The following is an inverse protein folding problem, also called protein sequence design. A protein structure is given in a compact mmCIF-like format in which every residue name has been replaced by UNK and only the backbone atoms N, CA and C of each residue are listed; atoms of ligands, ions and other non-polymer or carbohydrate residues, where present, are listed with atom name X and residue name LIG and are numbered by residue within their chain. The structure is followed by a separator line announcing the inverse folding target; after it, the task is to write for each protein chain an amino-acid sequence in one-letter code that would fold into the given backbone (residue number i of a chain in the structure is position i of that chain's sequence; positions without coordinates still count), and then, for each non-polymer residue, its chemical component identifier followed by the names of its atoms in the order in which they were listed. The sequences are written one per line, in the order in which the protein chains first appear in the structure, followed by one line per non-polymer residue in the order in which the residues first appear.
data_IF_985196868919
#
_entry.id   IF_985196868919
#
_cell.length_a   1.000
_cell.length_b   1.000
_cell.length_c   1.000
_cell.angle_alpha   90.00
_cell.angle_beta   90.00
_cell.angle_gamma   90.00
#
_symmetry.space_group_name_H-M   'P 1'
#
loop_
_entity.id
_entity.type
_entity.pdbx_description
1 polymer ?
#
# COMPACT_ATOMS: atom_id res chain seq x y z
N UNK A 1 -6.50 -0.10 -38.79
CA UNK A 1 -7.55 -0.88 -38.44
C UNK A 1 -7.58 -1.57 -38.24
N UNK A 2 -7.62 -3.12 -37.43
CA UNK A 2 -7.34 -4.58 -37.91
C UNK A 2 -8.19 -4.85 -36.54
N UNK A 3 -9.45 -5.83 -36.55
CA UNK A 3 -9.84 -6.71 -35.06
C UNK A 3 -9.22 -7.50 -35.05
N UNK A 4 -8.21 -7.86 -33.90
CA UNK A 4 -8.18 -9.25 -33.21
C UNK A 4 -9.16 -9.68 -32.23
N UNK A 5 -9.74 -10.85 -32.94
CA UNK A 5 -10.57 -11.36 -32.13
C UNK A 5 -10.30 -12.72 -30.96
N UNK A 6 -11.17 -11.97 -29.82
CA UNK A 6 -11.69 -13.23 -29.03
C UNK A 6 -10.29 -14.18 -28.37
N UNK A 7 -10.40 -14.03 -27.05
CA UNK A 7 -9.90 -14.93 -26.25
C UNK A 7 -11.19 -16.23 -25.92
N UNK A 8 -10.90 -17.43 -25.97
CA UNK A 8 -12.42 -18.07 -25.36
C UNK A 8 -11.72 -18.79 -23.88
N UNK A 9 -12.64 -18.27 -23.02
CA UNK A 9 -12.60 -19.12 -22.09
C UNK A 9 -13.17 -20.86 -22.42
N UNK A 10 -12.57 -21.66 -21.09
CA UNK A 10 -13.25 -23.17 -21.43
C UNK A 10 -14.59 -23.45 -21.10
N UNK A 11 -15.22 -24.40 -21.94
CA UNK A 11 -16.68 -24.34 -21.80
C UNK A 11 -16.97 -25.35 -20.39
N UNK A 12 -18.08 -24.50 -19.78
CA UNK A 12 -18.64 -25.12 -18.58
C UNK A 12 -19.79 -26.31 -18.71
N UNK A 13 -19.83 -27.72 -18.75
CA UNK A 13 -20.27 -28.50 -18.37
C UNK A 13 -20.31 -28.96 -16.83
N UNK A 14 -21.71 -28.31 -16.31
CA UNK A 14 -22.69 -29.41 -16.15
C UNK A 14 -23.77 -28.95 -15.14
N UNK A 15 -25.06 -28.92 -15.67
CA UNK A 15 -26.55 -28.89 -15.10
C UNK A 15 -26.94 -30.63 -14.36
N UNK A 16 -26.78 -29.94 -13.13
CA UNK A 16 -27.25 -31.57 -12.06
C UNK A 16 -28.27 -31.25 -10.84
N UNK A 17 -29.80 -31.26 -11.42
CA UNK A 17 -30.66 -31.43 -10.73
C UNK A 17 -30.77 -31.55 -9.06
N UNK A 18 -31.34 -31.15 -8.22
CA UNK A 18 -32.01 -31.01 -7.16
C UNK A 18 -31.76 -31.47 -5.80
N UNK A 19 -31.88 -30.82 -5.29
CA UNK A 19 -32.20 -30.81 -3.27
C UNK A 19 -31.24 -31.43 -2.63
N UNK A 20 -30.88 -30.46 -1.62
CA UNK A 20 -30.29 -31.27 -0.29
C UNK A 20 -31.10 -29.89 0.59
N UNK A 21 -30.82 -30.68 1.98
CA UNK A 21 -31.39 -30.37 2.63
C UNK A 21 -30.54 -29.23 3.42
N UNK A 22 -31.27 -27.34 4.30
CA UNK A 22 -30.42 -26.84 5.13
C UNK A 22 -30.18 -28.19 6.64
N UNK A 23 -28.69 -27.48 6.74
CA UNK A 23 -27.91 -27.57 7.66
C UNK A 23 -27.53 -26.87 8.17
N UNK A 24 -27.97 -26.51 9.58
CA UNK A 24 -27.69 -24.93 10.27
C UNK A 24 -26.02 -24.99 10.15
N UNK A 25 -25.54 -23.32 9.80
CA UNK A 25 -24.42 -22.88 9.83
C UNK A 25 -22.86 -23.30 11.11
N UNK A 26 -22.10 -23.99 10.53
CA UNK A 26 -21.17 -23.86 11.80
C UNK A 26 -20.21 -22.71 11.14
N UNK A 27 -19.62 -21.81 12.36
CA UNK A 27 -18.47 -20.70 11.87
C UNK A 27 -17.43 -21.62 11.33
N UNK A 28 -16.63 -21.27 10.21
CA UNK A 28 -15.60 -21.41 9.68
C UNK A 28 -14.25 -20.69 10.97
N UNK A 29 -13.07 -21.18 11.06
CA UNK A 29 -12.06 -20.41 12.36
C UNK A 29 -11.32 -19.31 11.56
N UNK A 30 -12.21 -18.64 10.42
CA UNK A 30 -11.36 -17.56 9.87
C UNK A 30 -12.36 -16.71 10.29
N UNK A 31 -12.90 -16.16 11.39
CA UNK A 31 -13.86 -15.17 11.64
C UNK A 31 -13.09 -14.41 12.68
N UNK A 32 -11.87 -13.74 12.53
CA UNK A 32 -11.51 -12.99 13.33
C UNK A 32 -12.24 -12.19 14.55
N UNK A 33 -13.63 -11.66 13.86
CA UNK A 33 -14.77 -10.75 14.17
C UNK A 33 -15.40 -11.20 15.90
N UNK A 34 -15.46 -12.83 16.13
CA UNK A 34 -16.19 -13.23 17.14
C UNK A 34 -15.14 -14.08 18.13
N UNK A 35 -14.36 -13.83 18.30
CA UNK A 35 -13.16 -14.37 19.68
C UNK A 35 -12.65 -13.01 20.55
N UNK A 36 -13.98 -12.47 20.88
CA UNK A 36 -13.79 -11.66 22.00
C UNK A 36 -13.28 -12.30 23.54
N UNK A 37 -11.91 -12.62 23.35
CA UNK A 37 -11.37 -13.08 25.13
C UNK A 37 -10.54 -12.06 24.91
N UNK A 38 -10.45 -11.03 25.52
CA UNK A 38 -9.85 -10.43 26.61
C UNK A 38 -11.07 -9.95 27.61
N UNK A 39 -11.42 -10.46 28.56
CA UNK A 39 -11.41 -9.69 29.61
C UNK A 39 -9.89 -9.17 30.31
N UNK A 40 -9.89 -7.82 30.23
CA UNK A 40 -9.09 -7.36 30.80
C UNK A 40 -10.24 -6.66 31.70
N UNK A 41 -9.46 -6.99 32.92
CA UNK A 41 -10.01 -5.69 34.22
C UNK A 41 -10.13 -4.30 34.11
N UNK A 42 -11.30 -4.06 34.25
CA UNK A 42 -11.78 -2.59 34.89
C UNK A 42 -11.12 -2.08 35.60
N UNK A 43 -9.64 -1.21 35.78
CA UNK A 43 -9.15 -0.35 36.76
C UNK A 43 -10.02 -0.16 37.92
N UNK A 44 -9.88 -1.38 38.79
CA UNK A 44 -10.58 -0.61 40.74
C UNK A 44 -9.83 0.85 40.73
N UNK A 45 -11.33 1.46 41.20
CA UNK A 45 -11.22 2.58 41.87
C UNK A 45 -10.20 3.53 42.79
N UNK A 46 -8.80 2.90 42.52
CA UNK A 46 -7.40 3.79 42.88
C UNK A 46 -6.74 4.31 42.10
N UNK A 47 -7.24 4.61 40.91
CA UNK A 47 -6.09 5.55 39.91
C UNK A 47 -7.02 7.41 40.02
N UNK A 48 -7.54 7.47 41.02
CA UNK A 48 -8.48 9.01 41.28
C UNK A 48 -7.70 9.43 42.26
N UNK A 49 -6.62 8.57 42.84
CA UNK A 49 -5.52 9.34 43.96
C UNK A 49 -4.29 10.04 43.84
N UNK A 50 -3.67 10.09 42.86
CA UNK A 50 -2.74 10.47 42.26
C UNK A 50 -2.41 11.71 42.06
N UNK A 51 -3.61 12.66 41.87
CA UNK A 51 -3.34 14.10 41.71
C UNK A 51 -2.96 15.13 43.31
N UNK A 52 -2.47 14.34 44.40
CA UNK A 52 -2.22 14.96 45.35
C UNK A 52 -0.06 15.23 45.41
N UNK A 53 0.33 14.36 44.44
CA UNK A 53 1.68 14.83 44.72
C UNK A 53 2.57 15.25 43.86
N UNK A 54 2.19 16.59 43.37
CA UNK A 54 2.23 17.76 42.68
C UNK A 54 3.32 18.56 43.78
N UNK A 55 4.01 18.43 44.65
CA UNK A 55 4.75 19.74 45.62
C UNK A 55 5.90 19.20 46.03
N UNK A 56 6.00 17.51 46.12
CA UNK A 56 7.53 17.01 46.54
C UNK A 56 7.52 15.34 46.14
N UNK A 57 7.39 15.28 44.80
CA UNK A 57 7.96 13.84 44.57
C UNK A 57 9.18 14.28 43.33
N UNK A 58 10.67 13.79 43.72
CA UNK A 58 11.27 14.19 42.93
C UNK A 58 11.53 12.96 41.37
N UNK A 59 10.53 12.49 40.92
CA UNK A 59 10.32 11.07 40.03
C UNK A 59 9.35 11.90 38.93
N UNK A 60 8.24 13.34 39.70
CA UNK A 60 7.80 14.15 38.58
C UNK A 60 8.42 15.29 38.04
N UNK A 61 9.80 15.65 38.34
CA UNK A 61 10.62 16.70 37.24
C UNK A 61 10.96 15.60 36.21
N UNK A 62 11.08 14.51 35.81
CA UNK A 62 11.84 13.87 35.12
C UNK A 62 10.62 14.13 33.59
N UNK A 63 8.87 14.34 33.58
CA UNK A 63 8.22 14.73 32.64
C UNK A 63 7.78 16.25 32.73
N UNK A 64 7.96 16.72 32.93
CA UNK A 64 8.69 18.69 32.60
C UNK A 64 9.23 19.26 31.50
N UNK A 65 8.24 19.42 30.32
CA UNK A 65 8.54 20.43 29.39
C UNK A 65 7.40 19.77 28.31
N UNK A 66 7.96 20.11 27.01
CA UNK A 66 7.10 19.75 25.67
C UNK A 66 7.36 17.99 25.56
N UNK A 67 6.79 17.68 24.58
CA UNK A 67 5.80 16.49 24.49
C UNK A 67 6.79 16.18 23.04
N UNK A 68 8.27 15.72 23.35
CA UNK A 68 8.78 15.97 21.84
C UNK A 68 9.42 14.45 21.68
N UNK A 69 9.14 13.73 19.82
CA UNK A 69 9.39 12.73 19.55
C UNK A 69 10.89 12.44 19.21
N UNK A 70 11.45 11.51 20.56
CA UNK A 70 12.80 11.01 20.16
C UNK A 70 13.00 10.30 19.23
N UNK A 71 11.84 9.26 18.55
CA UNK A 71 12.20 8.37 17.46
C UNK A 71 10.91 7.36 17.18
N UNK A 72 10.96 7.07 16.35
CA UNK A 72 9.90 6.25 15.44
C UNK A 72 10.21 5.15 14.57
N UNK A 73 9.66 4.06 15.52
CA UNK A 73 9.63 2.35 14.95
C UNK A 73 8.42 2.03 14.48
N UNK A 74 9.11 1.68 12.67
CA UNK A 74 7.73 1.44 11.77
C UNK A 74 7.28 -0.28 11.95
N UNK A 75 7.68 -0.84 12.66
CA UNK A 75 7.66 -2.27 12.94
C UNK A 75 7.42 -2.59 11.88
N UNK A 76 8.38 -2.76 10.87
CA UNK A 76 8.38 -2.86 9.22
C UNK A 76 7.76 -4.74 9.16
N UNK A 77 8.96 -5.22 10.00
CA UNK A 77 8.22 -6.86 9.85
C UNK A 77 6.83 -7.51 10.48
N UNK A 78 6.51 -6.91 11.25
CA UNK A 78 4.84 -7.28 11.60
C UNK A 78 3.94 -6.36 10.85
N UNK A 79 4.43 -5.42 10.37
CA UNK A 79 3.41 -4.87 9.30
C UNK A 79 3.89 -5.31 7.88
N UNK A 80 4.50 -5.37 7.38
CA UNK A 80 4.62 -5.89 5.88
C UNK A 80 4.04 -7.67 5.97
N UNK A 81 4.64 -8.58 6.59
CA UNK A 81 3.64 -9.61 7.12
C UNK A 81 2.32 -9.35 7.06
N UNK A 82 1.52 -8.67 7.89
CA UNK A 82 0.23 -8.30 8.02
C UNK A 82 -0.10 -7.86 6.58
N UNK A 83 0.38 -7.15 6.23
CA UNK A 83 -0.24 -6.24 4.54
C UNK A 83 0.49 -7.04 3.44
N UNK A 84 1.00 -8.21 3.83
CA UNK A 84 1.40 -9.40 2.09
C UNK A 84 2.01 -8.21 1.47
N UNK A 85 3.19 -7.36 2.14
CA UNK A 85 4.32 -6.58 1.52
C UNK A 85 5.94 -6.61 1.76
N UNK A 86 5.15 -8.14 2.61
CA UNK A 86 6.78 -8.83 3.05
C UNK A 86 7.79 -9.24 1.74
N UNK A 87 7.45 -9.10 0.80
CA UNK A 87 7.96 -10.11 -0.62
C UNK A 87 9.09 -9.10 -1.04
N UNK A 88 8.56 -7.41 -1.02
CA UNK A 88 8.89 -6.61 -1.67
C UNK A 88 10.62 -6.27 -1.20
N UNK A 89 11.53 -6.17 -2.07
CA UNK A 89 12.90 -6.06 -1.68
C UNK A 89 12.99 -5.27 -1.05
N UNK A 90 12.35 -3.82 -1.22
CA UNK A 90 12.40 -2.21 -0.14
C UNK A 90 12.03 -2.73 1.43
N UNK A 91 11.25 -3.30 1.70
CA UNK A 91 11.03 -4.02 3.39
C UNK A 91 11.78 -4.85 3.79
N UNK A 92 12.65 -5.22 2.88
CA UNK A 92 13.67 -6.27 3.78
C UNK A 92 15.05 -5.97 3.32
N UNK A 93 15.52 -4.58 2.97
CA UNK A 93 16.90 -3.98 3.05
C UNK A 93 17.42 -3.97 3.72
N UNK A 94 18.83 -4.33 3.74
CA UNK A 94 19.58 -4.37 4.93
C UNK A 94 20.06 -2.78 6.08
N UNK A 95 19.55 -1.97 4.71
CA UNK A 95 19.76 -0.62 4.82
C UNK A 95 18.93 0.23 4.09
N UNK A 96 18.18 0.78 5.57
CA UNK A 96 17.13 1.96 5.34
C UNK A 96 15.84 0.87 4.83
N UNK A 97 15.44 -0.01 5.54
CA UNK A 97 14.34 -0.67 5.17
C UNK A 97 12.62 0.55 5.22
N UNK A 98 11.87 0.19 3.89
CA UNK A 98 11.00 0.77 4.51
C UNK A 98 9.66 0.27 4.55
N UNK A 99 8.76 0.69 5.11
CA UNK A 99 7.57 0.24 5.22
C UNK A 99 6.56 0.45 4.28
N UNK A 100 5.99 -0.52 3.76
CA UNK A 100 4.73 -0.68 2.24
C UNK A 100 3.44 -1.46 3.00
N UNK A 101 2.87 -0.83 3.01
CA UNK A 101 1.20 -1.15 3.29
C UNK A 101 0.06 -1.13 2.65
N UNK A 102 -1.08 -1.59 3.04
CA UNK A 102 -2.26 -1.32 1.44
C UNK A 102 -2.83 -0.44 2.16
N UNK A 103 -3.89 0.51 1.76
CA UNK A 103 -4.74 1.51 2.35
C UNK A 103 -5.74 0.83 2.54
N UNK A 104 -6.52 0.82 3.73
CA UNK A 104 -7.80 0.63 4.31
C UNK A 104 -7.54 -0.45 5.07
N UNK A 105 -6.46 -0.80 5.56
CA UNK A 105 -5.73 -1.86 6.36
C UNK A 105 -5.16 -0.97 7.65
N UNK A 106 -5.67 -1.47 8.81
CA UNK A 106 -4.69 -1.25 9.85
C UNK A 106 -2.99 -1.39 10.22
N UNK A 107 -1.95 -0.27 10.81
CA UNK A 107 -0.47 -0.53 10.40
C UNK A 107 -0.33 -0.21 11.66
N UNK A 108 0.63 -0.40 12.80
CA UNK A 108 1.19 -0.15 13.91
C UNK A 108 3.03 1.21 13.90
N UNK A 109 2.60 1.63 14.51
CA UNK A 109 3.84 2.65 15.16
C UNK A 109 4.06 2.86 16.03
N UNK A 110 5.31 2.32 16.52
CA UNK A 110 6.06 2.52 17.89
C UNK A 110 6.72 4.37 18.19
N UNK A 111 6.30 4.60 18.77
CA UNK A 111 6.83 6.23 19.21
C UNK A 111 7.57 6.47 20.72
N UNK A 112 8.90 6.72 20.45
CA UNK A 112 9.26 6.99 21.71
C UNK A 112 9.52 8.60 21.54
N UNK A 113 8.88 8.93 22.88
CA UNK A 113 9.20 10.53 23.64
C UNK A 113 10.08 10.47 23.93
N UNK A 114 10.67 11.91 24.54
CA UNK A 114 11.79 12.74 25.39
C UNK A 114 11.06 12.13 26.47
N UNK A 115 9.82 12.57 27.00
CA UNK A 115 9.16 11.94 28.21
C UNK A 115 7.88 11.44 27.88
N UNK A 116 7.33 11.03 29.49
CA UNK A 116 6.14 10.66 29.70
C UNK A 116 4.65 10.87 28.49
N UNK A 117 3.95 10.42 28.32
CA UNK A 117 2.59 10.87 27.37
C UNK A 117 1.75 11.11 28.69
N UNK A 118 0.79 12.22 28.82
CA UNK A 118 -0.42 12.25 29.50
C UNK A 118 -1.82 12.46 28.96
N UNK A 119 -2.12 11.44 29.04
CA UNK A 119 -3.59 11.84 28.45
C UNK A 119 -4.94 12.91 28.35
N UNK A 120 -4.66 13.78 30.18
CA UNK A 120 -5.06 15.06 29.58
C UNK A 120 -4.61 15.94 29.55
N UNK A 121 -3.61 16.30 29.06
CA UNK A 121 -3.25 17.11 28.66
C UNK A 121 -2.17 17.32 27.40
N UNK A 122 -1.56 16.12 27.12
CA UNK A 122 -1.30 16.02 25.54
C UNK A 122 -1.89 15.51 24.21
N UNK A 123 -1.98 16.65 23.61
CA UNK A 123 -1.99 16.10 22.25
C UNK A 123 -1.17 15.68 20.71
N UNK A 124 -1.57 14.62 20.16
CA UNK A 124 -0.46 14.20 19.13
C UNK A 124 -1.78 14.27 17.72
N UNK A 125 -1.26 14.64 16.84
CA UNK A 125 -1.39 14.15 15.13
C UNK A 125 -0.72 13.78 14.51
N UNK A 126 -0.65 13.18 13.24
CA UNK A 126 -0.47 12.60 12.26
C UNK A 126 -0.50 13.43 11.43
N UNK A 127 0.55 14.33 10.55
CA UNK A 127 0.62 14.73 9.22
C UNK A 127 1.08 14.12 7.91
N UNK A 128 0.25 13.47 7.16
CA UNK A 128 0.72 12.53 5.87
C UNK A 128 0.89 13.43 4.90
N UNK A 129 1.84 13.31 4.37
CA UNK A 129 1.97 13.74 2.82
C UNK A 129 2.84 13.26 1.76
N UNK A 130 1.87 13.05 0.65
CA UNK A 130 1.88 12.73 -0.73
C UNK A 130 3.29 13.32 -1.31
N UNK A 131 4.20 12.37 -1.71
CA UNK A 131 5.64 12.64 -2.44
C UNK A 131 4.58 13.20 -3.48
N UNK A 132 5.29 14.24 -4.07
CA UNK A 132 4.74 15.23 -5.47
C UNK A 132 3.55 16.14 -5.57
N UNK A 133 2.92 15.85 -4.21
CA UNK A 133 1.75 16.68 -3.88
C UNK A 133 1.76 17.71 -2.79
N UNK A 134 2.24 18.95 -3.05
CA UNK A 134 2.36 19.85 -1.75
C UNK A 134 1.00 20.42 -1.59
N UNK A 135 0.02 20.15 -1.72
CA UNK A 135 -1.67 20.24 -1.51
C UNK A 135 -2.32 18.90 -0.90
N UNK A 136 -1.99 18.01 -0.54
CA UNK A 136 -2.53 16.79 0.58
C UNK A 136 -1.56 16.53 1.12
N UNK A 137 -1.85 17.19 2.24
CA UNK A 137 -1.78 16.96 3.96
C UNK A 137 -3.57 16.40 4.85
N UNK A 138 -2.72 15.51 4.90
CA UNK A 138 -3.99 14.57 5.93
C UNK A 138 -3.39 14.59 7.58
N UNK A 139 -4.16 15.20 8.38
CA UNK A 139 -4.30 15.58 9.39
C UNK A 139 -5.21 14.64 10.28
N UNK A 140 -4.21 13.64 11.10
CA UNK A 140 -5.44 12.53 11.46
C UNK A 140 -4.78 12.86 13.06
N UNK A 141 -5.88 13.23 14.05
CA UNK A 141 -6.02 13.75 15.53
C UNK A 141 -5.95 12.10 16.01
N UNK A 142 -5.47 11.85 17.18
CA UNK A 142 -4.90 10.54 18.03
C UNK A 142 -5.94 10.43 18.75
N UNK A 143 -7.37 9.71 18.79
CA UNK A 143 -8.20 9.13 19.53
C UNK A 143 -8.22 8.00 20.67
N UNK A 144 -8.32 8.67 22.36
CA UNK A 144 -8.53 7.67 23.10
C UNK A 144 -9.49 6.49 22.49
N UNK A 145 -9.48 5.22 23.43
CA UNK A 145 -10.33 4.32 23.32
C UNK A 145 -12.01 4.95 22.90
N UNK A 146 -12.36 5.98 24.01
CA UNK A 146 -13.64 5.87 23.47
C UNK A 146 -14.27 6.65 22.42
N UNK A 147 -13.66 7.53 21.83
CA UNK A 147 -13.59 8.24 20.84
C UNK A 147 -13.14 7.42 19.38
N UNK A 148 -12.41 6.55 19.94
CA UNK A 148 -12.22 5.05 18.93
C UNK A 148 -13.06 4.40 18.65
N UNK A 149 -13.88 3.84 19.12
CA UNK A 149 -15.51 3.20 18.87
C UNK A 149 -16.45 4.21 18.26
N UNK A 150 -17.03 5.22 18.59
CA UNK A 150 -17.30 6.51 18.28
C UNK A 150 -17.35 6.68 16.68
N UNK A 151 -15.73 6.65 16.55
CA UNK A 151 -15.43 6.98 14.85
C UNK A 151 -15.32 5.58 14.27
N UNK A 152 -14.89 4.16 15.03
CA UNK A 152 -15.28 3.42 14.14
C UNK A 152 -16.70 2.51 13.34
N UNK A 153 -17.65 3.03 14.61
CA UNK A 153 -18.83 3.13 14.15
C UNK A 153 -19.20 3.98 12.81
N UNK A 154 -18.83 5.04 12.76
CA UNK A 154 -19.20 6.34 11.66
C UNK A 154 -18.55 6.87 10.35
N UNK A 155 -17.31 5.38 10.01
CA UNK A 155 -16.68 5.31 8.41
C UNK A 155 -15.66 4.08 8.73
N UNK A 156 -15.87 3.34 8.04
CA UNK A 156 -14.29 2.67 7.56
C UNK A 156 -13.72 3.30 6.61
N UNK A 157 -14.57 4.23 5.86
CA UNK A 157 -13.69 5.15 4.82
C UNK A 157 -12.58 6.30 5.19
N UNK A 158 -12.50 6.69 6.22
CA UNK A 158 -11.25 7.54 6.81
C UNK A 158 -10.23 7.31 7.11
N UNK A 159 -9.64 8.28 7.49
CA UNK A 159 -7.84 8.20 8.02
C UNK A 159 -8.20 8.32 9.63
N UNK A 160 -7.80 7.61 10.44
CA UNK A 160 -7.98 7.44 11.54
C UNK A 160 -6.58 7.08 12.38
N UNK A 161 -6.22 7.38 13.68
CA UNK A 161 -5.24 7.15 14.52
C UNK A 161 -5.72 6.85 16.29
N UNK A 162 -5.49 5.78 16.12
CA UNK A 162 -5.67 5.28 18.13
C UNK A 162 -4.10 4.55 18.62
N UNK A 163 -4.51 4.96 19.68
CA UNK A 163 -3.96 4.23 20.98
C UNK A 163 -3.76 2.86 21.40
N UNK A 164 -3.04 2.26 21.18
CA UNK A 164 -3.31 0.73 21.63
C UNK A 164 -2.32 0.52 23.18
N UNK A 165 -1.31 1.18 23.15
CA UNK A 165 -0.76 0.90 24.38
C UNK A 165 0.16 2.18 24.97
N UNK A 166 0.31 2.86 26.08
CA UNK A 166 1.47 3.86 26.67
C UNK A 166 2.00 3.00 27.51
N UNK A 167 3.29 2.94 27.65
CA UNK A 167 4.30 2.18 28.68
C UNK A 167 5.38 3.15 28.60
N UNK A 168 5.60 4.12 29.62
CA UNK A 168 6.94 4.94 30.10
C UNK A 168 6.77 5.80 29.47
N UNK A 169 7.59 6.20 27.97
CA UNK A 169 7.79 7.21 27.13
C UNK A 169 7.38 6.29 25.78
N UNK A 170 6.87 5.48 25.73
CA UNK A 170 6.79 5.11 24.18
C UNK A 170 5.04 4.60 24.69
N UNK A 171 4.14 5.13 22.96
CA UNK A 171 3.27 4.84 22.87
C UNK A 171 2.73 3.93 21.33
N UNK A 172 2.44 2.98 21.69
CA UNK A 172 2.12 2.15 20.13
C UNK A 172 0.86 2.81 19.64
N UNK A 173 0.28 2.97 18.53
CA UNK A 173 -0.32 3.66 17.99
C UNK A 173 -0.29 2.81 17.05
N UNK A 174 -1.89 2.51 16.47
CA UNK A 174 -2.54 1.81 15.27
C UNK A 174 -3.30 2.91 14.35
N UNK A 175 -2.65 3.13 13.45
CA UNK A 175 -3.56 3.94 12.02
C UNK A 175 -4.14 3.34 10.85
N UNK A 176 -4.96 3.36 10.53
CA UNK A 176 -5.60 3.12 9.44
C UNK A 176 -6.22 4.03 8.55
N UNK A 177 -5.61 3.68 7.20
CA UNK A 177 -5.48 4.40 5.94
C UNK A 177 -7.51 4.67 5.35
N UNK A 178 -7.73 5.82 4.76
CA UNK A 178 -8.91 5.17 4.10
C UNK A 178 -8.90 4.93 3.01
N UNK A 179 -9.63 4.14 2.74
CA UNK A 179 -9.85 3.10 1.99
C UNK A 179 -9.41 3.67 0.17
N UNK A 180 -10.07 4.81 0.27
CA UNK A 180 -9.83 5.70 -0.75
C UNK A 180 -8.48 6.44 -0.81
N UNK A 181 -7.26 5.79 0.11
CA UNK A 181 -6.10 6.62 0.31
C UNK A 181 -5.41 6.76 -1.32
N UNK A 182 -4.49 7.66 -1.36
CA UNK A 182 -3.97 7.98 -2.56
C UNK A 182 -2.81 6.93 -2.15
N UNK A 183 -2.37 5.86 -3.62
CA UNK A 183 -1.40 5.41 -3.84
C UNK A 183 -0.04 6.23 -3.56
N UNK A 184 1.50 5.71 -3.19
CA UNK A 184 2.53 6.17 -3.46
C UNK A 184 3.32 6.19 -2.37
N UNK A 185 4.30 7.00 -2.38
CA UNK A 185 5.17 7.60 -1.58
C UNK A 185 4.62 8.48 -0.08
N UNK A 186 5.09 8.48 0.79
CA UNK A 186 4.28 9.31 1.88
C UNK A 186 5.45 9.96 2.87
N UNK A 187 5.56 11.01 3.21
CA UNK A 187 5.90 11.51 4.70
C UNK A 187 5.37 11.47 5.54
N UNK A 188 5.86 11.44 6.93
CA UNK A 188 4.98 12.13 8.08
C UNK A 188 5.43 12.94 8.69
N UNK A 189 5.17 13.89 9.55
CA UNK A 189 5.22 14.83 10.45
C UNK A 189 4.12 14.17 11.76
N UNK A 190 5.16 14.04 12.72
CA UNK A 190 3.95 13.95 14.09
C UNK A 190 3.77 15.31 15.33
N UNK A 191 2.91 15.99 14.77
CA UNK A 191 2.45 17.16 15.84
C UNK A 191 1.72 16.74 17.07
N UNK A 192 2.96 17.44 18.67
CA UNK A 192 2.44 17.00 19.56
C UNK A 192 1.99 18.48 20.13
N UNK A 193 1.46 18.88 21.28
CA UNK A 193 0.98 19.90 21.94
C UNK A 193 0.82 19.29 23.42
N UNK A 194 1.56 20.56 24.21
CA UNK A 194 1.32 20.19 25.39
C UNK A 194 0.98 21.42 26.47
N UNK A 195 0.36 21.16 27.80
CA UNK A 195 -0.82 22.27 28.11
C UNK A 195 0.15 23.48 28.71
N UNK A 196 1.40 23.83 28.31
CA UNK A 196 2.00 24.97 28.95
C UNK A 196 2.93 25.54 27.71
N UNK A 197 2.38 25.71 26.61
CA UNK A 197 2.39 27.04 25.64
C UNK A 197 1.83 27.61 25.75
N UNK A 198 2.20 29.25 25.48
CA UNK A 198 1.51 30.15 25.69
C UNK A 198 0.99 30.96 24.28
N UNK A 199 1.45 29.92 23.73
CA UNK A 199 0.77 30.61 22.19
C UNK A 199 -0.12 29.33 21.32
N UNK A 200 -0.40 27.96 21.98
CA UNK A 200 -1.10 27.20 21.89
C UNK A 200 -0.68 26.45 20.53
N UNK A 201 0.88 26.64 20.16
CA UNK A 201 1.55 25.99 18.48
C UNK A 201 1.79 24.37 19.26
N UNK A 202 1.65 24.03 17.89
CA UNK A 202 2.27 22.68 17.59
C UNK A 202 3.81 22.44 17.77
N UNK A 203 4.50 21.73 18.39
CA UNK A 203 5.79 20.91 17.57
C UNK A 203 5.97 20.08 16.41
N UNK A 204 6.10 20.71 15.43
CA UNK A 204 6.21 19.37 14.75
C UNK A 204 7.28 18.67 14.87
N UNK A 205 7.45 17.49 14.59
CA UNK A 205 8.23 16.42 14.64
C UNK A 205 8.50 16.01 13.42
N UNK A 206 9.04 16.22 11.80
CA UNK A 206 9.11 15.80 11.00
C UNK A 206 10.22 13.87 10.78
N UNK A 207 9.37 13.20 10.01
CA UNK A 207 10.17 11.84 9.99
C UNK A 207 11.15 11.95 8.87
N UNK A 208 12.24 11.06 9.17
CA UNK A 208 13.05 11.02 8.32
C UNK A 208 12.51 10.04 7.20
N UNK A 209 11.73 8.70 7.71
CA UNK A 209 11.73 7.72 6.97
C UNK A 209 9.98 7.80 6.28
N UNK A 210 10.26 7.57 4.63
CA UNK A 210 9.00 7.62 4.48
C UNK A 210 8.43 6.02 4.18
N UNK A 211 7.12 6.37 3.71
CA UNK A 211 6.78 4.52 3.83
C UNK A 211 5.98 4.68 2.56
N UNK A 212 5.46 3.56 2.08
CA UNK A 212 4.54 3.62 1.00
C UNK A 212 3.06 3.23 0.94
N UNK A 213 1.99 3.25 0.84
CA UNK A 213 0.95 2.84 0.74
C UNK A 213 0.23 2.12 -1.02
N UNK A 214 -0.38 1.16 -0.75
CA UNK A 214 -0.66 0.42 -2.45
C UNK A 214 -2.05 0.23 -2.30
N UNK A 215 -2.08 -0.39 -3.39
CA UNK A 215 -3.92 -0.78 -3.45
C UNK A 215 -4.02 -2.02 -2.43
N UNK A 216 -5.13 -1.89 -2.38
CA UNK A 216 -5.54 -3.38 -0.98
C UNK A 216 -6.96 -4.55 -1.56
N UNK A 217 -5.98 -5.34 -2.92
CA UNK A 217 -7.00 -6.57 -2.55
C UNK A 217 -7.80 -7.27 -2.19
N UNK A 218 -7.20 -7.33 -0.67
CA UNK A 218 -7.70 -8.15 0.24
C UNK A 218 -9.09 -7.21 1.30
N UNK A 219 -8.95 -5.87 1.60
CA UNK A 219 -9.91 -5.24 2.00
C UNK A 219 -11.39 -5.37 0.93
N UNK A 220 -12.67 -5.62 1.73
CA UNK A 220 -13.53 -5.91 0.86
C UNK A 220 -14.28 -4.17 0.38
N UNK A 221 -13.88 -3.59 0.77
CA UNK A 221 -14.35 -1.96 0.65
C UNK A 221 -13.06 -1.14 -0.12
N UNK A 222 -12.23 -1.78 -0.68
CA UNK A 222 -11.48 -1.39 -1.68
C UNK A 222 -11.87 -1.61 -2.91
N UNK A 223 -12.35 -0.65 -3.88
CA UNK A 223 -12.33 -0.75 -5.79
C UNK A 223 -11.46 -1.90 -5.84
N UNK A 224 -10.56 -2.49 -5.81
CA UNK A 224 -9.24 -4.02 -6.13
C UNK A 224 -9.81 -4.98 -5.54
N UNK A 225 -11.01 -5.14 -4.50
CA UNK A 225 -10.87 -6.35 -3.43
C UNK A 225 -11.35 -7.43 -4.74
N UNK A 226 -9.86 -8.65 -3.71
CA UNK A 226 -10.60 -10.14 -4.85
C UNK A 226 -11.05 -10.88 -3.53
N UNK A 227 -12.12 -11.25 -3.99
CA UNK A 227 -12.42 -12.51 -2.77
C UNK A 227 -11.74 -13.51 -2.30
N UNK A 228 -11.52 -13.94 -3.67
CA UNK A 228 -10.38 -14.91 -3.37
C UNK A 228 -9.46 -15.77 -3.48
N UNK A 229 -8.53 -16.06 -2.74
CA UNK A 229 -7.28 -16.49 -2.07
C UNK A 229 -6.49 -17.11 -3.68
N UNK A 230 -7.08 -17.72 -4.26
CA UNK A 230 -6.12 -18.41 -5.10
C UNK A 230 -5.92 -17.12 -6.39
N UNK A 231 -6.80 -16.21 -6.81
CA UNK A 231 -6.85 -15.25 -7.87
C UNK A 231 -6.06 -14.54 -7.37
N UNK A 232 -5.59 -13.86 -6.21
CA UNK A 232 -4.65 -12.57 -5.26
C UNK A 232 -3.43 -13.69 -4.98
N UNK A 233 -3.09 -14.84 -5.00
CA UNK A 233 -1.71 -15.50 -5.22
C UNK A 233 -1.56 -15.06 -6.72
N UNK A 234 -2.11 -15.86 -7.41
CA UNK A 234 -1.94 -15.49 -9.16
C UNK A 234 -2.27 -14.45 -9.79
N UNK A 235 -2.59 -13.16 -9.68
CA UNK A 235 -2.72 -11.95 -9.66
C UNK A 235 -2.12 -11.07 -9.50
N UNK A 236 -1.49 -11.13 -7.81
CA UNK A 236 -0.99 -9.95 -6.80
C UNK A 236 0.56 -10.52 -6.63
N UNK A 237 0.33 -11.90 -6.10
CA UNK A 237 1.58 -12.93 -5.27
C UNK A 237 2.49 -13.22 -5.92
N UNK A 238 1.96 -13.74 -7.56
CA UNK A 238 3.24 -14.33 -8.22
C UNK A 238 3.54 -13.76 -9.19
N UNK A 239 4.94 -13.63 -9.17
CA UNK A 239 6.08 -12.72 -9.97
C UNK A 239 6.62 -13.41 -10.76
N UNK A 240 6.00 -14.84 -11.30
CA UNK A 240 6.40 -14.83 -12.80
C UNK A 240 5.40 -15.90 -13.53
N UNK A 241 5.51 -15.96 -14.92
CA UNK A 241 4.12 -16.54 -15.30
C UNK A 241 4.80 -16.69 -16.83
N UNK A 242 3.65 -16.44 -17.64
CA UNK A 242 3.53 -17.29 -19.21
C UNK A 242 2.82 -16.12 -20.26
N UNK A 243 3.98 -15.97 -20.97
CA UNK A 243 2.93 -15.14 -22.30
C UNK A 243 3.02 -16.30 -23.34
N UNK A 244 1.91 -16.40 -23.89
CA UNK A 244 1.58 -17.50 -25.39
C UNK A 244 1.66 -16.00 -26.59
N UNK A 245 3.09 -16.79 -27.44
CA UNK A 245 3.52 -16.28 -28.23
C UNK A 245 3.57 -16.95 -29.47
N UNK A 246 3.47 -16.81 -30.82
CA UNK A 246 3.52 -17.67 -32.13
C UNK A 246 1.69 -17.31 -32.73
N UNK A 247 1.60 -18.49 -33.71
CA UNK A 247 0.14 -18.61 -34.09
C UNK A 247 -0.90 -19.33 -33.44
N UNK A 248 -2.02 -19.42 -33.80
CA UNK A 248 -2.93 -19.82 -33.43
C UNK A 248 -3.10 -21.09 -33.37
N UNK A 249 -2.16 -22.36 -34.23
CA UNK A 249 -2.21 -23.70 -34.42
C UNK A 249 -0.29 -23.74 -34.08
N UNK A 250 0.27 -22.63 -34.00
CA UNK A 250 1.62 -22.69 -32.97
C UNK A 250 2.22 -22.30 -32.04
N UNK A 251 1.22 -22.39 -31.23
CA UNK A 251 1.63 -21.56 -29.68
C UNK A 251 2.75 -21.86 -29.07
N UNK A 252 3.71 -21.03 -28.64
CA UNK A 252 4.55 -20.97 -28.09
C UNK A 252 4.18 -20.32 -26.49
N UNK A 253 4.45 -21.20 -25.62
CA UNK A 253 4.24 -20.99 -24.09
C UNK A 253 5.93 -19.94 -23.80
N UNK A 254 5.87 -18.68 -23.68
CA UNK A 254 7.65 -17.93 -22.83
C UNK A 254 6.85 -17.79 -21.51
N UNK A 255 7.95 -18.49 -20.51
CA UNK A 255 8.26 -17.86 -19.43
C UNK A 255 8.68 -16.66 -19.39
N UNK A 256 8.49 -15.63 -18.30
CA UNK A 256 8.11 -13.97 -17.97
C UNK A 256 8.34 -13.75 -16.79
N UNK A 257 9.30 -13.60 -16.13
CA UNK A 257 9.78 -12.76 -14.85
C UNK A 257 9.18 -11.72 -14.73
N UNK A 258 7.70 -11.76 -14.19
CA UNK A 258 7.35 -10.05 -13.96
C UNK A 258 8.20 -9.30 -12.64
N UNK A 259 8.48 -9.90 -11.92
CA UNK A 259 9.76 -9.53 -10.83
C UNK A 259 9.19 -8.12 -10.01
N UNK A 260 7.75 -8.02 -9.67
CA UNK A 260 7.31 -6.70 -9.21
C UNK A 260 7.75 -6.49 -7.37
N UNK A 261 8.29 -7.38 -7.13
CA UNK A 261 9.01 -7.16 -5.97
C UNK A 261 11.04 -7.04 -5.54
N UNK A 262 10.83 -6.97 -6.88
CA UNK A 262 12.79 -7.18 -6.97
C UNK A 262 12.94 -5.45 -6.93
N UNK A 263 14.29 -5.30 -6.72
CA UNK A 263 14.82 -3.60 -6.42
C UNK A 263 14.01 -2.89 -7.80
N UNK A 264 14.10 -1.83 -7.13
CA UNK A 264 13.98 -0.49 -7.97
C UNK A 264 12.65 -0.31 -8.78
N UNK A 265 11.74 -2.16 -8.61
CA UNK A 265 10.60 -1.95 -9.72
C UNK A 265 9.29 -0.98 -9.20
N UNK A 266 9.22 -1.02 -7.60
CA UNK A 266 8.32 0.21 -7.37
C UNK A 266 8.65 1.49 -7.58
N UNK A 267 9.83 1.90 -7.30
CA UNK A 267 10.22 3.63 -7.56
C UNK A 267 9.67 3.53 -9.02
N UNK A 268 10.15 2.47 -9.79
CA UNK A 268 10.27 2.98 -11.57
C UNK A 268 9.17 3.15 -11.99
N UNK A 269 8.03 2.44 -10.90
CA UNK A 269 6.48 2.67 -11.73
C UNK A 269 6.31 3.63 -11.06
N UNK A 270 5.75 4.11 -10.14
CA UNK A 270 5.56 5.59 -9.36
C UNK A 270 6.52 6.76 -9.73
N UNK A 271 7.51 6.33 -10.55
CA UNK A 271 8.72 7.30 -11.18
C UNK A 271 7.71 7.70 -12.35
N UNK A 272 7.39 6.48 -13.06
CA UNK A 272 6.88 6.57 -14.56
C UNK A 272 6.00 7.10 -14.87
N UNK A 273 4.56 7.04 -13.65
CA UNK A 273 3.08 7.40 -13.22
C UNK A 273 3.47 8.45 -13.12
N UNK A 274 4.45 9.34 -12.11
CA UNK A 274 4.43 10.61 -12.23
C UNK A 274 5.05 11.72 -13.33
N UNK A 275 5.96 11.11 -13.89
CA UNK A 275 6.63 11.64 -14.67
C UNK A 275 6.67 12.17 -16.32
N UNK A 276 6.31 10.48 -16.55
CA UNK A 276 6.12 10.58 -17.86
C UNK A 276 4.80 10.80 -17.99
N UNK A 277 3.47 9.91 -17.46
CA UNK A 277 2.16 9.67 -17.48
C UNK A 277 1.85 11.04 -16.72
N UNK A 278 2.38 11.78 -16.13
CA UNK A 278 1.79 13.23 -15.15
C UNK A 278 0.86 12.85 -14.70
N UNK A 279 0.41 11.66 -14.41
CA UNK A 279 -1.06 11.20 -13.55
C UNK A 279 -0.75 12.07 -12.04
N UNK A 280 -1.85 13.38 -12.11
CA UNK A 280 -1.74 14.29 -10.90
C UNK A 280 -2.11 13.03 -9.13
N UNK A 281 -0.98 13.50 -8.25
CA UNK A 281 -1.37 12.58 -7.29
C UNK A 281 -2.81 12.33 -6.60
N UNK A 282 -3.84 13.54 -6.32
CA UNK A 282 -4.75 13.42 -6.72
C UNK A 282 -5.86 12.00 -7.64
N UNK A 283 -5.48 11.79 -8.50
CA UNK A 283 -6.15 11.00 -9.32
C UNK A 283 -5.44 9.37 -9.14
N UNK A 284 -4.38 9.51 -8.14
CA UNK A 284 -3.88 7.72 -8.23
C UNK A 284 -4.46 7.07 -6.86
N UNK A 285 -5.43 7.75 -6.57
CA UNK A 285 -6.34 6.88 -5.82
C UNK A 285 -7.45 5.79 -6.45
N UNK A 286 -7.78 6.21 -8.14
CA UNK A 286 -8.86 5.78 -8.69
C UNK A 286 -7.27 4.30 -9.41
N UNK A 287 -8.14 3.08 -9.85
CA UNK A 287 -7.60 2.30 -10.21
C UNK A 287 -7.46 2.17 -11.68
N UNK A 288 -8.90 2.86 -12.22
CA UNK A 288 -8.75 2.87 -13.53
C UNK A 288 -7.92 4.05 -14.35
N UNK A 289 -8.13 5.21 -13.71
CA UNK A 289 -6.84 6.35 -14.18
C UNK A 289 -5.47 5.91 -14.29
N UNK A 290 -5.22 4.88 -12.88
CA UNK A 290 -4.08 4.16 -12.58
C UNK A 290 -3.68 3.55 -14.05
N UNK A 291 -4.70 2.86 -13.97
CA UNK A 291 -4.70 1.76 -15.19
C UNK A 291 -4.31 2.45 -16.68
N UNK A 292 -4.96 3.05 -16.94
CA UNK A 292 -5.26 3.92 -18.01
C UNK A 292 -3.82 4.52 -18.53
N UNK A 293 -2.91 5.13 -17.54
CA UNK A 293 -1.96 5.70 -17.22
C UNK A 293 -0.97 4.52 -17.70
N UNK A 294 -0.72 3.36 -16.99
CA UNK A 294 0.40 2.85 -17.02
C UNK A 294 0.34 1.97 -18.46
N UNK A 295 -1.09 1.83 -19.13
CA UNK A 295 -1.18 0.99 -20.73
C UNK A 295 -0.81 2.76 -21.77
N UNK A 296 -0.77 3.91 -21.13
CA UNK A 296 0.12 4.55 -22.03
C UNK A 296 1.73 5.16 -21.97
N UNK A 297 2.01 4.75 -20.37
CA UNK A 297 3.86 4.91 -20.22
C UNK A 297 4.16 3.83 -20.71
N UNK A 298 3.50 2.97 -21.23
CA UNK A 298 4.78 1.80 -21.60
C UNK A 298 5.16 1.29 -22.86
N UNK A 299 4.51 1.84 -23.79
CA UNK A 299 4.50 2.29 -24.85
C UNK A 299 5.18 3.77 -25.19
N UNK A 300 6.21 3.51 -25.52
CA UNK A 300 7.10 5.11 -26.27
C UNK A 300 6.51 5.32 -27.36
N UNK A 301 5.20 6.50 -27.92
CA UNK A 301 5.14 7.07 -29.02
C UNK A 301 6.36 8.18 -28.51
N UNK A 302 6.68 8.62 -29.53
CA UNK A 302 7.55 9.73 -29.54
C UNK A 302 8.90 9.82 -28.73
N UNK A 303 9.60 8.84 -28.05
CA UNK A 303 10.53 8.77 -26.97
C UNK A 303 10.45 8.79 -25.07
N UNK A 304 8.88 9.20 -25.21
CA UNK A 304 8.69 9.53 -24.16
C UNK A 304 8.40 8.05 -23.02
N UNK A 305 8.21 7.12 -23.49
CA UNK A 305 7.13 5.94 -22.51
C UNK A 305 8.67 5.25 -21.91
N UNK A 306 8.40 3.57 -21.13
CA UNK A 306 9.21 2.98 -20.80
C UNK A 306 9.75 2.23 -21.66
N UNK A 307 9.17 2.14 -22.97
CA UNK A 307 10.10 1.05 -24.07
C UNK A 307 9.78 1.31 -25.08
N UNK A 308 10.97 1.36 -26.39
CA UNK A 308 10.90 1.44 -27.57
C UNK A 308 10.76 0.20 -28.17
N UNK A 309 9.43 0.65 -29.60
CA UNK A 309 8.98 -0.41 -30.09
C UNK A 309 9.86 -0.50 -31.65
N UNK A 310 10.46 -1.58 -31.91
CA UNK A 310 10.89 -2.13 -33.02
C UNK A 310 10.25 -2.90 -33.95
N UNK A 311 10.33 -3.37 -35.19
CA UNK A 311 9.69 -4.57 -35.68
C UNK A 311 10.80 -4.84 -37.19
N UNK A 312 11.63 -3.60 -37.71
CA UNK A 312 11.90 -3.63 -38.45
C UNK A 312 13.71 -4.66 -38.11
N UNK A 313 13.73 -5.92 -37.59
CA UNK A 313 14.32 -6.89 -37.56
C UNK A 313 15.86 -6.59 -37.29
N UNK A 314 16.28 -5.12 -36.99
CA UNK A 314 17.32 -4.44 -36.72
C UNK A 314 17.18 -3.68 -35.30
N UNK A 315 18.16 -4.44 -34.80
CA UNK A 315 17.55 -4.17 -33.01
C UNK A 315 18.83 -3.08 -32.46
N UNK A 316 20.22 -2.32 -33.20
CA UNK A 316 21.10 -1.67 -33.07
C UNK A 316 20.77 -0.65 -31.73
N UNK A 317 21.84 -0.69 -30.85
CA UNK A 317 22.23 0.21 -29.98
C UNK A 317 20.82 -0.35 -28.89
N UNK A 318 20.45 -1.56 -28.88
CA UNK A 318 19.35 -2.00 -28.05
C UNK A 318 19.27 -3.65 -27.97
N UNK A 319 18.57 -4.06 -27.10
CA UNK A 319 18.64 -5.67 -27.17
C UNK A 319 17.12 -6.13 -27.72
N UNK A 320 17.50 -7.33 -28.47
CA UNK A 320 16.47 -7.90 -29.29
C UNK A 320 14.93 -8.28 -28.77
N UNK A 321 13.79 -7.93 -28.77
CA UNK A 321 12.69 -8.15 -28.36
C UNK A 321 12.54 -9.41 -27.58
N UNK A 322 12.99 -10.37 -28.30
CA UNK A 322 12.97 -11.61 -28.21
C UNK A 322 14.02 -12.23 -27.04
N UNK A 323 15.04 -11.61 -26.83
CA UNK A 323 15.85 -11.72 -25.69
C UNK A 323 15.72 -11.37 -24.18
N UNK A 324 14.77 -10.48 -24.18
CA UNK A 324 13.71 -10.38 -23.03
C UNK A 324 13.19 -11.98 -22.33
N UNK A 325 13.47 -11.90 -20.71
CA UNK A 325 12.80 -13.04 -20.44
C UNK A 325 12.52 -12.29 -19.01
N UNK A 326 11.65 -11.00 -18.83
CA UNK A 326 11.50 -10.27 -17.89
C UNK A 326 11.60 -9.07 -18.17
N UNK A 327 10.56 -8.44 -16.74
CA UNK A 327 10.66 -6.95 -16.64
C UNK A 327 11.32 -5.80 -15.96
N UNK A 328 11.98 -7.11 -14.65
CA UNK A 328 13.03 -5.98 -14.49
C UNK A 328 13.93 -5.43 -14.60
N UNK A 329 15.14 -6.15 -16.00
CA UNK A 329 16.14 -5.68 -16.10
C UNK A 329 15.63 -4.59 -17.26
N UNK A 330 14.35 -4.07 -17.62
CA UNK A 330 14.04 -3.16 -18.15
C UNK A 330 13.66 -1.81 -17.09
N UNK A 331 12.73 -2.49 -16.13
CA UNK A 331 12.73 -1.35 -15.46
C UNK A 331 13.92 -0.42 -14.51
N UNK A 332 14.23 -1.47 -14.22
CA UNK A 332 15.41 -1.40 -13.34
C UNK A 332 16.34 -0.31 -14.45
N UNK A 333 16.87 -0.77 -15.55
CA UNK A 333 16.90 0.02 -16.61
C UNK A 333 16.88 1.52 -17.24
N UNK A 334 15.32 1.49 -17.11
CA UNK A 334 14.75 3.11 -17.08
C UNK A 334 14.80 3.56 -15.88
N UNK A 335 15.01 3.00 -15.05
CA UNK A 335 14.85 3.71 -13.59
C UNK A 335 15.90 4.03 -13.01
N UNK A 336 17.04 3.70 -13.69
CA UNK A 336 18.77 4.11 -13.58
C UNK A 336 19.03 5.11 -14.64
N UNK A 337 18.36 4.86 -16.03
CA UNK A 337 18.93 6.19 -16.72
C UNK A 337 17.87 7.43 -17.06
N UNK A 338 16.96 6.81 -16.27
CA UNK A 338 15.23 7.74 -16.95
C UNK A 338 14.58 7.42 -18.45
N UNK A 339 15.65 7.35 -19.24
CA UNK A 339 15.83 7.04 -20.73
C UNK A 339 14.86 5.84 -20.74
N UNK A 340 13.87 6.20 -22.18
CA UNK A 340 13.08 4.58 -22.90
C UNK A 340 14.33 3.91 -23.39
N UNK A 341 14.14 2.37 -23.28
CA UNK A 341 14.52 1.34 -23.38
C UNK A 341 14.42 0.47 -24.50
N UNK A 342 15.45 0.36 -25.48
CA UNK A 342 15.18 -0.09 -26.82
C UNK A 342 15.64 -1.60 -26.63
N UNK A 343 14.85 -2.57 -27.26
CA UNK A 343 13.64 -2.71 -27.74
C UNK A 343 12.57 -3.28 -27.26
N UNK A 344 11.36 -2.92 -27.48
CA UNK A 344 10.33 -4.20 -27.13
C UNK A 344 9.20 -4.55 -28.20
N UNK A 345 8.43 -5.35 -28.53
CA UNK A 345 7.43 -5.84 -29.30
C UNK A 345 5.90 -5.99 -28.13
N UNK A 346 4.81 -6.33 -28.45
CA UNK A 346 3.84 -6.83 -28.06
C UNK A 346 3.27 -7.41 -26.78
N UNK A 347 4.36 -8.55 -26.66
CA UNK A 347 4.46 -9.38 -25.18
C UNK A 347 5.55 -8.69 -24.12
N UNK A 348 6.44 -7.93 -24.64
CA UNK A 348 7.58 -7.15 -24.07
C UNK A 348 6.89 -6.27 -23.46
N UNK A 349 5.70 -5.38 -24.51
CA UNK A 349 5.03 -4.25 -23.51
C UNK A 349 3.79 -4.96 -22.94
N UNK A 350 3.36 -6.15 -23.02
CA UNK A 350 2.40 -6.63 -22.05
C UNK A 350 2.99 -6.82 -20.81
N UNK A 351 4.30 -7.69 -20.98
CA UNK A 351 5.38 -7.88 -19.68
C UNK A 351 5.21 -6.78 -18.89
N UNK A 352 5.67 -6.01 -19.49
CA UNK A 352 6.33 -4.95 -18.16
C UNK A 352 5.07 -3.40 -17.67
N UNK A 353 3.55 -4.03 -18.92
CA UNK A 353 2.56 -3.38 -18.29
C UNK A 353 2.09 -4.24 -17.07
N UNK A 354 1.96 -5.50 -16.75
CA UNK A 354 1.60 -6.74 -16.10
C UNK A 354 2.46 -6.19 -14.60
N UNK A 355 3.47 -5.95 -14.88
CA UNK A 355 4.45 -5.68 -13.29
C UNK A 355 3.78 -4.48 -13.67
N UNK A 356 3.90 -3.40 -13.94
CA UNK A 356 3.60 -2.18 -13.18
C UNK A 356 2.42 -2.24 -12.78
N UNK A 357 1.80 -3.14 -12.82
CA UNK A 357 0.19 -3.19 -12.19
C UNK A 357 0.57 -3.82 -10.94
N UNK A 358 1.01 -4.76 -11.23
CA UNK A 358 1.37 -5.63 -10.29
C UNK A 358 1.99 -5.02 -8.55
N UNK A 359 3.05 -4.38 -9.78
CA UNK A 359 3.74 -3.42 -8.29
C UNK A 359 3.22 -2.42 -7.15
N UNK A 360 1.57 -2.30 -8.01
CA UNK A 360 0.27 -1.29 -7.29
C UNK A 360 -0.01 -2.28 -6.81
N UNK A 361 -0.45 -3.66 -6.81
CA UNK A 361 -1.36 -4.48 -6.71
C UNK A 361 -2.51 -4.57 -7.06
N UNK A 362 -2.20 -3.71 -8.14
CA UNK A 362 -4.07 -3.43 -9.05
C UNK A 362 -4.39 -4.80 -10.41
N UNK A 363 -5.02 -5.29 -9.65
CA UNK A 363 -5.72 -6.43 -11.18
C UNK A 363 -7.25 -6.07 -11.08
N UNK A 364 -7.76 -5.65 -12.16
CA UNK A 364 -8.82 -5.49 -13.05
C UNK A 364 -8.69 -6.65 -14.26
N UNK A 365 -9.95 -7.46 -14.01
CA UNK A 365 -10.12 -8.57 -14.44
C UNK A 365 -10.56 -7.77 -16.04
N UNK A 366 -9.34 -7.93 -16.76
CA UNK A 366 -9.73 -7.48 -18.42
C UNK A 366 -11.36 -8.01 -18.97
N UNK A 367 -12.52 -8.69 -18.34
CA UNK A 367 -13.38 -9.05 -18.72
C UNK A 367 -14.45 -8.41 -18.52
N UNK A 368 -14.42 -6.98 -18.90
CA UNK A 368 -15.76 -6.15 -18.65
C UNK A 368 -15.30 -5.00 -19.78
N UNK A 369 -14.37 -4.96 -21.05
CA UNK A 369 -14.39 -4.09 -22.26
C UNK A 369 -14.88 -4.87 -23.51
N UNK A 370 -15.80 -6.03 -23.10
CA UNK A 370 -16.69 -6.67 -23.71
C UNK A 370 -17.81 -5.93 -23.71
N UNK A 371 -18.22 -5.11 -23.30
CA UNK A 371 -19.53 -4.46 -23.17
C UNK A 371 -20.12 -3.28 -23.39
N UNK A 372 -19.49 -2.61 -23.98
CA UNK A 372 -19.41 -1.25 -24.73
C UNK A 372 -18.98 -1.67 -26.14
N UNK A 373 -19.64 -2.10 -26.81
CA UNK A 373 -19.97 -1.70 -28.10
C UNK A 373 -21.61 -1.92 -28.64
#
# INVERSE_FOLDING_TARGET
MGNCPLTFCPPSNNRGDGRHRFRPYKPSPDDWASTGRYAAETPSNLDLEFDLCIINNPFCLIDAGDLVVHSVNFLIDKNSRFHNTDKYFLSNRSISPKLIVRRGQPFELRITFERRFRYSEDVVSFVFIVKGNNKTEIIVPILDERNARRLSLVSESRWSARIVSVENRIMVVEINSSVDAIIGEYRMVIDTRSPNRIDDSYYSNPISESFYILFNPWNRNDSVYMKDKFWREEYILNDQGIIWRGTHDQMKSTHWNFAQFEENILEACLYALANIGKLKPADRNDPIKVCRHIGAIVNSVDDKGIVVGNWDEKFHGGTPPTDWHGSDAILQKYYHTKKSVKYGQCWVFSGVTCTSKFSFHHSYKLSHFNRMK
#
